data_IF_518286148961
#
_entry.id   IF_518286148961
#
_cell.length_a   1.000
_cell.length_b   1.000
_cell.length_c   1.000
_cell.angle_alpha   90.00
_cell.angle_beta   90.00
_cell.angle_gamma   90.00
#
_symmetry.space_group_name_H-M   'P 1'
#
loop_
_entity.id
_entity.type
_entity.pdbx_description
1 polymer ?
#
# COMPACT_ATOMS: atom_id res chain seq x y z
N UNK A 1 21.66 5.85 -1.29
CA UNK A 1 21.29 7.23 -2.37
C UNK A 1 20.18 7.04 -2.64
N UNK A 2 19.31 7.97 -2.71
CA UNK A 2 18.22 8.34 -2.76
C UNK A 2 17.91 8.29 -4.41
N UNK A 3 16.57 8.10 -4.57
CA UNK A 3 16.14 8.65 -6.03
C UNK A 3 16.98 10.38 -6.58
N UNK A 4 17.13 10.25 -7.67
CA UNK A 4 18.10 11.35 -8.05
C UNK A 4 17.89 11.79 -9.34
N UNK A 5 16.42 11.67 -10.21
CA UNK A 5 15.77 11.86 -11.07
C UNK A 5 14.71 10.96 -11.74
N UNK A 6 13.87 11.77 -12.49
CA UNK A 6 12.89 11.50 -13.08
C UNK A 6 13.62 10.35 -13.86
N UNK A 7 12.53 9.53 -14.47
CA UNK A 7 12.55 9.10 -15.89
C UNK A 7 11.34 8.67 -16.99
N UNK A 8 11.37 9.17 -18.06
CA UNK A 8 10.29 10.01 -19.26
C UNK A 8 9.56 8.53 -19.20
N UNK A 9 8.76 8.63 -20.12
CA UNK A 9 8.22 7.27 -20.65
C UNK A 9 8.43 6.41 -22.13
N UNK A 10 9.62 7.64 -22.43
CA UNK A 10 10.42 6.89 -23.18
C UNK A 10 11.63 5.83 -23.17
N UNK A 11 12.24 6.42 -21.81
CA UNK A 11 12.84 5.64 -20.74
C UNK A 11 14.28 7.15 -20.61
N UNK A 12 13.97 7.44 -21.62
CA UNK A 12 15.61 8.58 -21.34
C UNK A 12 15.34 9.23 -19.66
N UNK A 13 16.61 9.98 -18.91
CA UNK A 13 16.27 10.21 -17.57
C UNK A 13 16.51 12.16 -17.43
N UNK A 14 16.33 12.29 -16.71
CA UNK A 14 16.19 13.72 -15.91
C UNK A 14 16.49 13.92 -14.58
N UNK A 15 17.95 14.46 -14.28
CA UNK A 15 17.49 14.87 -12.85
C UNK A 15 16.89 15.71 -12.00
N UNK A 16 16.28 15.86 -10.50
CA UNK A 16 15.57 16.15 -9.89
C UNK A 16 15.96 18.25 -10.00
N UNK A 17 17.44 18.01 -10.26
CA UNK A 17 17.76 19.71 -9.98
C UNK A 17 17.15 20.33 -11.91
N UNK A 18 17.79 19.18 -12.52
CA UNK A 18 17.53 19.86 -13.87
C UNK A 18 15.56 19.63 -14.40
N UNK A 19 14.71 19.14 -14.27
CA UNK A 19 13.36 18.90 -13.73
C UNK A 19 13.00 20.26 -12.80
N UNK A 20 13.14 20.27 -12.16
CA UNK A 20 12.40 21.25 -11.09
C UNK A 20 13.40 22.95 -11.66
N UNK A 21 14.83 23.09 -12.17
CA UNK A 21 14.98 23.95 -11.94
C UNK A 21 14.56 25.07 -13.32
N UNK A 22 14.11 24.34 -14.39
CA UNK A 22 13.45 25.09 -15.70
C UNK A 22 11.93 24.58 -14.79
N UNK A 23 11.24 25.13 -14.89
CA UNK A 23 9.66 25.31 -14.62
C UNK A 23 9.29 25.35 -16.17
N UNK A 24 9.80 25.92 -17.23
CA UNK A 24 9.18 25.26 -18.83
C UNK A 24 9.08 23.59 -19.11
N UNK A 25 10.00 23.22 -18.43
CA UNK A 25 10.11 21.67 -18.76
C UNK A 25 9.14 20.67 -18.45
N UNK A 26 8.56 20.30 -19.57
CA UNK A 26 7.86 18.98 -20.33
C UNK A 26 7.02 18.17 -19.63
N UNK A 27 6.07 19.29 -18.87
CA UNK A 27 4.66 18.62 -18.78
C UNK A 27 3.60 18.03 -19.73
N UNK A 28 4.68 18.45 -20.84
CA UNK A 28 4.28 17.69 -22.09
C UNK A 28 4.55 16.34 -22.33
N UNK A 29 6.01 16.04 -21.97
CA UNK A 29 6.00 14.70 -21.96
C UNK A 29 6.01 13.96 -20.61
N UNK A 30 5.91 14.45 -19.78
CA UNK A 30 6.02 14.10 -18.46
C UNK A 30 4.35 13.70 -18.08
N UNK A 31 3.70 14.51 -18.34
CA UNK A 31 2.46 14.86 -18.39
C UNK A 31 1.69 15.07 -16.68
N UNK A 32 2.91 15.37 -15.92
CA UNK A 32 2.62 15.59 -14.72
C UNK A 32 3.49 17.35 -14.29
N UNK A 33 2.42 18.02 -13.36
CA UNK A 33 3.00 19.79 -13.35
C UNK A 33 3.87 19.55 -12.22
N UNK A 34 4.55 20.69 -12.30
CA UNK A 34 5.91 20.99 -11.45
C UNK A 34 5.35 20.93 -9.90
N UNK A 35 4.26 20.88 -9.57
CA UNK A 35 4.10 20.93 -8.42
C UNK A 35 4.34 19.38 -7.68
N UNK A 36 3.58 18.79 -8.55
CA UNK A 36 3.75 17.29 -8.32
C UNK A 36 5.15 16.73 -8.41
N UNK A 37 5.88 16.68 -9.03
CA UNK A 37 6.82 16.75 -9.25
C UNK A 37 8.26 17.10 -8.04
N UNK A 38 7.62 18.33 -7.84
CA UNK A 38 8.38 18.74 -6.04
C UNK A 38 7.95 17.54 -5.10
N UNK A 39 6.51 17.31 -5.11
CA UNK A 39 6.16 16.29 -4.35
C UNK A 39 7.17 14.66 -3.98
N UNK A 40 7.37 14.42 -5.42
CA UNK A 40 7.62 13.33 -5.69
C UNK A 40 9.24 13.15 -5.50
N UNK A 41 9.75 14.25 -5.67
CA UNK A 41 11.26 14.45 -5.46
C UNK A 41 11.84 14.69 -3.78
N UNK A 42 10.77 14.38 -2.85
CA UNK A 42 11.21 14.25 -1.94
C UNK A 42 12.00 13.25 -1.60
N UNK A 43 13.05 14.11 -0.69
CA UNK A 43 14.56 13.02 -0.46
C UNK A 43 14.21 12.73 1.35
N UNK A 44 14.72 11.81 1.52
CA UNK A 44 14.47 11.03 2.65
C UNK A 44 15.92 11.04 3.21
N UNK A 45 16.44 11.09 4.58
CA UNK A 45 17.73 10.62 4.49
C UNK A 45 18.58 9.18 4.90
N UNK A 46 19.38 9.07 4.48
CA UNK A 46 19.85 7.90 3.81
C UNK A 46 20.12 7.15 5.15
N UNK A 47 20.67 7.77 6.34
CA UNK A 47 20.99 7.17 7.46
C UNK A 47 20.00 7.10 8.55
N UNK A 48 18.12 7.75 8.27
CA UNK A 48 17.54 7.43 9.17
C UNK A 48 17.21 5.78 9.50
N UNK A 49 16.60 5.93 11.15
CA UNK A 49 15.93 5.01 11.46
C UNK A 49 15.53 4.18 10.61
N UNK A 50 15.47 2.28 9.77
CA UNK A 50 14.38 1.99 9.51
C UNK A 50 12.89 2.44 9.49
N UNK A 51 11.67 2.14 8.94
CA UNK A 51 10.27 2.80 9.15
C UNK A 51 9.55 0.94 9.10
N UNK A 52 8.31 1.18 9.48
CA UNK A 52 7.15 0.15 9.25
C UNK A 52 7.15 -0.62 8.07
N UNK A 53 6.73 0.95 7.23
CA UNK A 53 6.36 0.90 6.19
C UNK A 53 7.83 0.35 5.08
N UNK A 54 8.76 0.39 5.38
CA UNK A 54 9.85 0.32 4.98
C UNK A 54 10.35 -1.14 5.26
N UNK A 55 10.57 -1.69 6.52
CA UNK A 55 10.93 -3.26 6.91
C UNK A 55 9.72 -4.01 6.19
N UNK A 56 7.99 -3.86 6.39
CA UNK A 56 7.38 -4.32 5.80
C UNK A 56 7.67 -4.81 3.70
N UNK A 57 8.43 -4.06 3.17
CA UNK A 57 8.74 -4.13 1.96
C UNK A 57 10.25 -5.34 2.24
N UNK A 58 10.58 -5.65 1.06
CA UNK A 58 11.55 -6.74 0.75
C UNK A 58 13.23 -6.40 0.83
N UNK A 59 14.18 -6.88 2.20
CA UNK A 59 14.95 -6.04 2.80
C UNK A 59 15.73 -5.41 1.42
N UNK A 60 16.24 -6.43 0.65
CA UNK A 60 17.01 -5.84 -1.15
C UNK A 60 16.65 -4.70 -1.35
N UNK A 61 14.84 -4.61 -1.93
CA UNK A 61 14.43 -3.36 -1.94
C UNK A 61 14.65 -1.86 -1.31
N UNK A 62 14.47 -2.20 -0.22
CA UNK A 62 14.73 -1.35 0.84
C UNK A 62 16.48 -1.02 0.63
N UNK A 63 17.51 -1.61 0.98
CA UNK A 63 18.83 -1.84 0.93
C UNK A 63 19.50 -0.99 -0.13
N UNK A 64 18.56 -1.40 -1.27
CA UNK A 64 18.50 -0.69 -2.82
C UNK A 64 18.54 0.82 -3.20
N UNK A 65 17.56 0.91 -2.73
CA UNK A 65 16.96 2.45 -2.40
C UNK A 65 17.23 2.87 -1.87
N UNK A 66 18.34 2.41 -0.61
CA UNK A 66 19.40 3.43 0.01
C UNK A 66 20.75 3.70 0.26
N UNK A 67 20.96 2.72 -0.94
CA UNK A 67 22.53 2.82 -1.54
C UNK A 67 22.94 3.10 -2.62
N UNK A 68 21.74 2.73 -4.00
CA UNK A 68 22.02 3.05 -5.05
C UNK A 68 21.31 4.21 -5.53
N UNK A 69 21.80 4.65 -6.90
CA UNK A 69 21.04 5.78 -7.58
C UNK A 69 20.02 5.24 -8.62
N UNK A 70 19.07 5.61 -8.28
CA UNK A 70 18.01 5.59 -9.25
C UNK A 70 16.88 6.90 -9.89
N UNK A 71 16.37 6.45 -10.55
CA UNK A 71 15.46 7.26 -11.28
C UNK A 71 13.60 6.55 -10.82
N UNK A 72 12.89 7.63 -10.62
CA UNK A 72 11.30 7.28 -10.33
C UNK A 72 10.71 7.24 -11.28
N UNK A 73 9.98 6.82 -11.85
CA UNK A 73 8.80 7.00 -12.96
C UNK A 73 7.28 7.70 -12.55
N UNK A 74 7.08 9.39 -12.78
CA UNK A 74 6.13 9.73 -12.09
C UNK A 74 4.79 9.05 -12.67
N UNK A 75 4.63 8.57 -13.35
CA UNK A 75 3.19 7.56 -13.74
C UNK A 75 2.78 6.47 -12.72
N UNK A 76 4.21 6.08 -12.77
CA UNK A 76 3.87 5.28 -11.55
C UNK A 76 3.86 5.57 -10.05
N UNK A 77 4.26 6.61 -9.89
CA UNK A 77 4.35 7.34 -8.49
C UNK A 77 3.21 8.01 -8.03
N UNK A 78 2.24 8.26 -9.51
CA UNK A 78 0.67 9.11 -8.91
C UNK A 78 0.14 8.60 -8.40
N UNK A 79 -0.24 6.76 -8.22
CA UNK A 79 -1.20 6.48 -7.01
C UNK A 79 -0.51 6.53 -5.49
N UNK A 80 1.02 6.64 -5.82
CA UNK A 80 1.46 7.03 -4.23
C UNK A 80 1.46 8.84 -3.81
N UNK A 81 1.04 9.59 -5.13
CA UNK A 81 0.81 10.95 -5.27
C UNK A 81 -0.84 11.05 -4.25
N UNK A 82 -1.12 10.55 -4.81
CA UNK A 82 -2.94 10.12 -4.67
C UNK A 82 -3.24 9.77 -2.99
N UNK A 83 -2.59 8.94 -2.52
CA UNK A 83 -2.30 8.37 -0.96
C UNK A 83 -1.74 9.47 -0.36
N UNK A 84 -0.65 10.14 -0.77
CA UNK A 84 0.02 11.17 0.43
C UNK A 84 -0.99 12.22 0.41
N UNK A 85 -1.64 12.85 -0.55
CA UNK A 85 -2.83 13.58 -0.78
C UNK A 85 -3.78 13.65 0.25
N UNK A 86 -4.45 12.38 0.16
CA UNK A 86 -5.60 11.89 0.96
C UNK A 86 -5.09 11.81 2.64
N UNK A 87 -4.26 11.55 2.86
CA UNK A 87 -3.53 11.07 4.10
C UNK A 87 -4.07 12.57 4.47
N UNK A 88 -2.81 13.51 4.23
CA UNK A 88 -2.54 15.23 4.37
C UNK A 88 -4.40 15.95 4.52
N UNK A 89 -5.56 15.45 4.01
CA UNK A 89 -6.51 15.98 3.44
C UNK A 89 -6.82 15.53 5.28
N UNK A 90 -6.77 14.21 5.43
CA UNK A 90 -7.38 13.88 6.95
C UNK A 90 -7.22 14.12 8.07
N UNK A 91 -5.37 14.29 8.10
CA UNK A 91 -4.84 14.85 8.99
C UNK A 91 -5.01 16.20 9.47
N UNK A 92 -5.22 17.08 8.61
CA UNK A 92 -6.16 18.17 8.56
C UNK A 92 -7.15 18.79 9.39
N UNK A 93 -7.34 17.43 9.41
CA UNK A 93 -9.33 17.80 10.11
C UNK A 93 -9.22 16.60 11.45
N UNK A 94 -7.92 16.28 11.61
CA UNK A 94 -8.11 15.79 12.85
C UNK A 94 -7.63 16.74 14.08
N UNK A 95 -7.72 16.24 15.45
CA UNK A 95 -7.33 17.25 16.58
C UNK A 95 -6.21 16.96 16.92
N UNK A 96 -5.16 17.69 17.34
CA UNK A 96 -3.57 17.88 17.53
C UNK A 96 -3.65 16.13 18.58
N UNK A 97 -4.73 16.17 19.25
CA UNK A 97 -4.69 14.97 19.79
C UNK A 97 -4.59 13.33 19.53
N UNK A 98 -5.09 13.19 18.43
CA UNK A 98 -5.71 12.09 16.94
C UNK A 98 -4.90 12.32 15.68
N UNK A 99 -3.84 13.62 15.84
CA UNK A 99 -3.15 13.56 14.73
C UNK A 99 -1.98 12.29 14.51
N UNK A 100 -1.30 12.93 13.19
CA UNK A 100 -0.10 11.81 12.71
C UNK A 100 0.75 11.74 14.54
N UNK A 101 1.24 10.56 14.55
CA UNK A 101 1.78 10.50 16.00
C UNK A 101 3.20 9.83 15.05
N UNK A 102 4.24 10.71 15.49
CA UNK A 102 5.83 9.46 15.46
C UNK A 102 6.11 8.64 16.07
N UNK A 103 6.06 7.81 16.40
CA UNK A 103 6.75 6.57 17.06
C UNK A 103 7.84 5.92 17.29
N UNK A 104 8.51 5.77 17.79
CA UNK A 104 9.84 5.09 18.56
C UNK A 104 9.40 3.70 18.95
N UNK A 105 9.68 2.60 18.11
CA UNK A 105 10.06 1.12 19.22
C UNK A 105 11.26 0.72 18.31
N UNK A 106 12.14 0.05 19.24
CA UNK A 106 12.93 -1.09 19.03
C UNK A 106 13.62 -0.78 17.76
N UNK A 107 14.11 0.54 17.93
CA UNK A 107 14.77 1.13 16.89
C UNK A 107 14.19 1.26 14.98
N UNK A 108 13.06 1.60 15.33
CA UNK A 108 11.72 1.59 13.88
C UNK A 108 11.08 3.08 14.21
N UNK A 109 10.64 3.21 13.04
CA UNK A 109 10.18 4.71 12.55
C UNK A 109 9.06 4.36 12.32
N UNK A 110 7.18 4.88 13.08
CA UNK A 110 6.45 4.85 12.11
C UNK A 110 5.25 6.05 12.44
N UNK A 111 4.82 6.29 11.62
CA UNK A 111 3.83 7.29 11.52
C UNK A 111 2.41 6.80 11.72
N UNK A 112 0.97 6.98 12.04
CA UNK A 112 -0.18 7.08 12.71
C UNK A 112 -0.98 7.70 11.95
N UNK A 113 -1.89 7.74 11.30
CA UNK A 113 -2.77 8.21 10.58
C UNK A 113 -3.59 8.71 11.62
N UNK A 114 -4.25 7.96 12.44
CA UNK A 114 -5.22 8.21 13.23
C UNK A 114 -5.12 7.59 14.60
N UNK A 115 -5.19 7.84 16.09
CA UNK A 115 -5.28 7.31 17.03
C UNK A 115 -5.92 8.42 18.05
N UNK A 116 -7.43 7.32 18.40
CA UNK A 116 -8.28 8.30 19.50
C UNK A 116 -8.45 7.65 20.74
N UNK A 117 -7.64 8.81 21.37
CA UNK A 117 -7.40 7.70 22.57
C UNK A 117 -8.73 7.46 23.79
N UNK A 118 -9.95 8.27 23.05
CA UNK A 118 -11.01 7.75 24.17
C UNK A 118 -11.60 6.71 23.76
N UNK A 119 -11.95 6.50 22.52
CA UNK A 119 -12.18 5.69 22.37
C UNK A 119 -11.04 3.76 22.24
N UNK A 120 -9.95 4.37 22.30
CA UNK A 120 -8.90 3.54 21.69
C UNK A 120 -8.79 2.56 21.08
N UNK A 121 -9.29 3.51 19.82
CA UNK A 121 -9.11 3.20 18.25
C UNK A 121 -8.26 3.69 17.96
N UNK A 122 -7.56 2.57 16.79
CA UNK A 122 -6.47 3.15 15.84
C UNK A 122 -7.29 2.76 14.52
N UNK A 123 -6.83 3.84 13.69
CA UNK A 123 -7.19 3.80 12.05
C UNK A 123 -6.03 3.94 11.26
N UNK A 124 -5.88 3.56 10.37
CA UNK A 124 -5.13 3.27 9.12
C UNK A 124 -5.52 3.81 7.74
N UNK A 125 -5.21 4.96 7.50
CA UNK A 125 -5.99 5.17 6.21
C UNK A 125 -5.18 4.43 4.50
N UNK A 126 -6.29 3.89 3.81
CA UNK A 126 -5.89 3.51 2.48
C UNK A 126 -6.77 3.96 1.19
N UNK A 127 -5.94 4.30 0.31
CA UNK A 127 -6.76 4.69 -0.97
C UNK A 127 -6.34 3.60 -2.38
N UNK A 128 -7.40 2.57 -1.97
CA UNK A 128 -6.40 1.67 -2.98
C UNK A 128 -7.81 1.44 -4.32
N UNK A 129 -7.68 0.46 -5.18
CA UNK A 129 -8.42 -0.38 -6.28
C UNK A 129 -9.87 -1.09 -5.51
N UNK A 130 -10.80 -1.45 -5.71
CA UNK A 130 -11.83 -2.28 -5.91
C UNK A 130 -11.08 -4.32 -5.75
N UNK A 131 -10.22 -4.23 -6.61
CA UNK A 131 -9.69 -5.30 -6.39
C UNK A 131 -8.64 -6.24 -4.93
N UNK A 132 -8.29 -4.71 -4.02
CA UNK A 132 -7.52 -5.39 -2.72
C UNK A 132 -8.34 -4.84 -1.76
N UNK A 133 -9.24 -4.49 -2.22
CA UNK A 133 -10.67 -3.72 -1.21
C UNK A 133 -11.33 -5.57 -1.17
N UNK A 134 -11.74 -5.98 -2.22
CA UNK A 134 -12.30 -7.45 -2.17
C UNK A 134 -11.42 -8.37 -1.46
N UNK A 135 -10.22 -8.23 -1.68
CA UNK A 135 -9.56 -9.36 -0.80
C UNK A 135 -9.37 -9.21 0.35
N UNK A 136 -9.51 -8.12 0.97
CA UNK A 136 -9.23 -7.17 2.39
C UNK A 136 -10.64 -7.31 3.48
N UNK A 137 -11.71 -7.42 2.47
CA UNK A 137 -13.13 -8.25 3.34
C UNK A 137 -13.69 -9.43 2.72
N UNK A 138 -12.66 -10.26 2.49
CA UNK A 138 -12.70 -11.35 1.72
C UNK A 138 -14.12 -12.14 1.00
N UNK A 139 -14.23 -10.63 -0.01
CA UNK A 139 -15.42 -10.65 -0.63
C UNK A 139 -15.18 -12.00 -1.50
N UNK A 140 -16.24 -13.05 -1.49
CA UNK A 140 -17.11 -13.90 -2.65
C UNK A 140 -18.25 -14.01 -2.52
N UNK A 141 -18.76 -14.71 -3.79
CA UNK A 141 -19.86 -15.02 -4.21
C UNK A 141 -20.74 -16.48 -4.38
N UNK A 142 -22.02 -16.34 -4.26
CA UNK A 142 -22.44 -17.20 -4.81
C UNK A 142 -23.35 -17.00 -5.99
N UNK A 143 -23.86 -18.49 -6.98
CA UNK A 143 -24.99 -18.21 -7.71
C UNK A 143 -26.26 -18.95 -7.54
N UNK A 144 -26.99 -17.36 -7.51
CA UNK A 144 -28.60 -18.01 -7.65
C UNK A 144 -29.43 -17.78 -8.74
N UNK A 145 -30.39 -17.92 -8.54
CA UNK A 145 -31.69 -17.72 -10.10
C UNK A 145 -31.74 -16.40 -9.97
N UNK A 146 -31.90 -15.40 -10.85
CA UNK A 146 -32.55 -14.38 -11.17
C UNK A 146 -33.57 -14.04 -11.20
N UNK A 147 -33.89 -13.08 -9.65
CA UNK A 147 -35.26 -12.76 -8.95
C UNK A 147 -36.04 -12.27 -9.53
N UNK A 148 -36.21 -11.63 -10.81
CA UNK A 148 -36.91 -11.51 -11.89
C UNK A 148 -37.19 -12.46 -13.21
N UNK A 149 -36.90 -13.40 -12.68
CA UNK A 149 -37.55 -14.79 -13.68
C UNK A 149 -36.65 -15.07 -14.62
N UNK A 150 -35.54 -14.05 -15.00
CA UNK A 150 -35.03 -13.59 -16.61
C UNK A 150 -34.68 -15.72 -16.81
N UNK A 151 -34.60 -15.41 -18.34
CA UNK A 151 -34.05 -16.64 -18.49
C UNK A 151 -33.12 -17.03 -19.94
N UNK A 152 -32.50 -17.45 -20.32
CA UNK A 152 -31.70 -17.19 -21.26
C UNK A 152 -32.63 -17.80 -22.78
N UNK A 153 -32.00 -16.78 -23.43
CA UNK A 153 -32.91 -17.23 -24.90
C UNK A 153 -31.84 -17.58 -25.93
N UNK A 154 -31.17 -18.15 -25.04
CA UNK A 154 -30.33 -19.16 -26.16
C UNK A 154 -29.27 -19.50 -25.68
N UNK A 155 -28.52 -21.01 -25.88
CA UNK A 155 -27.99 -21.82 -25.67
C UNK A 155 -26.60 -21.48 -25.68
N UNK A 156 -25.65 -21.09 -24.79
CA UNK A 156 -24.05 -20.87 -25.06
C UNK A 156 -23.08 -21.12 -23.31
N UNK A 157 -22.25 -20.38 -23.58
CA UNK A 157 -21.18 -20.50 -22.55
C UNK A 157 -21.94 -20.49 -21.41
N UNK A 158 -22.73 -19.64 -20.99
CA UNK A 158 -23.40 -19.05 -19.53
C UNK A 158 -24.92 -19.76 -19.07
N UNK A 159 -25.62 -20.40 -20.05
CA UNK A 159 -26.68 -21.24 -19.68
C UNK A 159 -27.12 -21.99 -20.70
N UNK A 160 -28.12 -22.83 -20.90
CA UNK A 160 -29.23 -23.52 -21.87
C UNK A 160 -30.07 -22.67 -21.84
N UNK A 161 -30.53 -22.19 -23.30
CA UNK A 161 -31.92 -21.40 -23.48
C UNK A 161 -33.37 -22.41 -22.60
N UNK A 162 -34.12 -21.92 -22.13
CA UNK A 162 -35.11 -21.58 -21.80
C UNK A 162 -34.50 -21.95 -19.81
N UNK A 163 -33.12 -21.83 -19.67
CA UNK A 163 -33.18 -21.99 -18.41
C UNK A 163 -33.16 -20.60 -17.40
N UNK A 164 -33.23 -20.22 -16.36
CA UNK A 164 -33.29 -19.08 -15.68
C UNK A 164 -31.61 -18.92 -15.55
N UNK A 165 -31.83 -17.76 -15.62
CA UNK A 165 -30.25 -16.81 -15.58
C UNK A 165 -29.88 -16.83 -14.24
N UNK A 166 -28.16 -16.87 -14.16
CA UNK A 166 -27.89 -16.87 -12.60
C UNK A 166 -27.25 -15.50 -12.41
N UNK A 167 -27.40 -14.78 -10.96
CA UNK A 167 -27.05 -13.94 -11.06
C UNK A 167 -25.74 -14.04 -9.85
N UNK A 168 -25.14 -13.31 -9.69
CA UNK A 168 -23.98 -13.04 -8.50
C UNK A 168 -24.37 -12.76 -7.06
N UNK A 169 -24.17 -13.24 -6.09
CA UNK A 169 -24.95 -12.72 -4.90
C UNK A 169 -23.28 -12.94 -4.01
N UNK A 170 -22.84 -11.14 -3.82
CA UNK A 170 -21.65 -11.40 -2.84
C UNK A 170 -21.83 -11.11 -1.61
N UNK A 171 -20.77 -11.89 -0.83
CA UNK A 171 -21.33 -11.81 1.37
C UNK A 171 -19.48 -11.56 1.46
N UNK A 172 -19.33 -10.92 2.67
CA UNK A 172 -18.61 -11.00 3.05
C UNK A 172 -18.14 -12.26 4.13
N UNK A 173 -16.92 -13.24 3.59
CA UNK A 173 -15.83 -14.59 4.50
C UNK A 173 -14.83 -13.97 5.16
N UNK A 174 -15.19 -14.07 6.40
CA UNK A 174 -13.89 -13.16 7.12
C UNK A 174 -12.84 -14.06 6.90
N UNK A 175 -12.93 -15.21 6.77
CA UNK A 175 -12.08 -16.58 6.78
C UNK A 175 -11.07 -16.58 5.51
N UNK A 176 -11.60 -15.59 4.19
CA UNK A 176 -10.59 -15.56 3.12
C UNK A 176 -10.48 -13.98 3.02
N UNK A 177 -10.65 -13.06 4.43
CA UNK A 177 -10.05 -11.99 4.15
C UNK A 177 -8.34 -12.19 4.27
N UNK A 178 -7.73 -11.17 3.48
CA UNK A 178 -6.29 -11.16 3.14
C UNK A 178 -6.39 -9.14 3.41
N UNK A 179 -5.63 -9.55 4.43
CA UNK A 179 -4.97 -8.04 4.80
C UNK A 179 -3.63 -7.91 4.96
N UNK A 180 -3.06 -8.86 4.94
CA UNK A 180 -1.38 -9.55 4.34
C UNK A 180 -0.80 -8.00 5.12
N UNK A 181 0.20 -7.05 3.98
CA UNK A 181 1.34 -6.18 5.04
C UNK A 181 0.41 -5.08 5.83
N UNK A 182 -0.50 -4.67 5.77
CA UNK A 182 -1.67 -3.32 6.30
C UNK A 182 -1.56 -4.44 7.78
N UNK A 183 -2.00 -5.82 8.11
CA UNK A 183 -2.53 -6.15 9.34
C UNK A 183 -0.80 -6.09 10.56
N UNK A 184 0.04 -6.42 9.67
CA UNK A 184 1.26 -6.17 10.09
C UNK A 184 1.88 -4.69 10.34
N UNK A 185 1.35 -3.45 9.57
CA UNK A 185 1.73 -2.28 9.81
C UNK A 185 0.86 -1.89 10.53
N UNK A 186 -0.05 -2.06 10.60
CA UNK A 186 -0.87 -1.59 11.90
C UNK A 186 -0.98 -2.11 13.20
N UNK A 187 -0.32 -3.09 13.55
CA UNK A 187 -0.20 -4.07 14.70
C UNK A 187 0.88 -3.54 15.09
N UNK A 188 2.15 -3.23 14.17
CA UNK A 188 3.12 -2.92 15.11
C UNK A 188 3.14 -1.05 15.38
N UNK A 189 1.91 -0.69 14.50
CA UNK A 189 1.69 0.69 14.97
C UNK A 189 0.69 0.41 16.78
N UNK A 190 0.14 -0.57 16.28
CA UNK A 190 -0.38 -0.32 18.25
C UNK A 190 0.43 -1.15 18.63
N UNK A 191 1.33 -1.74 18.52
CA UNK A 191 2.59 -2.25 19.76
C UNK A 191 3.33 -1.04 20.02
N UNK A 192 3.76 0.19 19.44
CA UNK A 192 4.29 1.40 19.53
C UNK A 192 3.66 1.93 20.75
N UNK A 193 2.32 2.46 20.34
CA UNK A 193 1.23 3.32 21.44
C UNK A 193 1.15 2.15 22.17
N UNK A 194 1.48 0.86 22.64
CA UNK A 194 0.60 0.30 23.35
C UNK A 194 2.50 0.66 24.59
N UNK A 195 3.61 0.55 24.23
CA UNK A 195 4.51 0.74 24.67
C UNK A 195 4.96 2.14 25.13
N UNK A 196 3.99 3.11 24.99
CA UNK A 196 4.01 4.63 25.74
C UNK A 196 3.16 4.91 26.96
N UNK A 197 2.41 3.45 27.00
CA UNK A 197 1.79 3.14 28.29
C UNK A 197 -0.27 3.67 27.67
N UNK A 198 -0.43 4.08 26.52
CA UNK A 198 -1.40 3.92 25.95
C UNK A 198 -2.34 2.38 25.36
N UNK A 199 -3.69 2.11 25.22
CA UNK A 199 -4.25 0.89 25.01
C UNK A 199 -4.87 1.44 23.94
N UNK A 200 -4.66 0.16 23.21
CA UNK A 200 -5.58 -0.04 21.50
C UNK A 200 -6.71 -1.00 21.88
N UNK A 201 -7.92 -1.09 21.89
CA UNK A 201 -8.86 -1.89 21.94
C UNK A 201 -9.15 -2.51 20.61
N UNK A 202 -9.21 -1.46 20.02
CA UNK A 202 -10.07 -1.89 18.31
C UNK A 202 -8.70 -1.24 17.36
N UNK A 203 -8.90 -2.02 16.34
CA UNK A 203 -7.66 -1.39 15.16
C UNK A 203 -8.55 -1.71 13.63
N UNK A 204 -8.47 -0.71 12.66
CA UNK A 204 -9.51 -0.46 11.52
C UNK A 204 -8.44 0.11 10.50
N UNK A 205 -8.11 -0.41 9.38
CA UNK A 205 -7.88 0.20 8.15
C UNK A 205 -9.40 0.33 7.46
N UNK A 206 -9.36 2.44 7.31
CA UNK A 206 -10.43 3.14 6.91
C UNK A 206 -9.61 2.82 4.87
N UNK A 207 -10.80 2.19 4.35
CA UNK A 207 -10.38 2.07 2.27
C UNK A 207 -11.12 3.61 1.52
N UNK A 208 -10.85 4.22 1.13
CA UNK A 208 -11.15 4.67 -0.40
C UNK A 208 -11.00 4.16 -0.99
N UNK A 209 -12.13 4.04 -2.03
CA UNK A 209 -11.98 2.91 -3.21
C UNK A 209 -12.83 3.63 -4.39
N UNK A 210 -10.84 3.63 -5.40
CA UNK A 210 -10.65 4.71 -6.11
C UNK A 210 -11.90 4.30 -7.47
N UNK A 211 -12.13 3.10 -7.29
CA UNK A 211 -12.91 2.34 -8.45
C UNK A 211 -14.16 1.99 -8.43
N UNK A 212 -14.66 2.47 -7.08
CA UNK A 212 -15.95 2.46 -6.39
C UNK A 212 -16.90 3.01 -7.27
N UNK A 213 -17.97 1.87 -7.01
CA UNK A 213 -19.03 2.62 -7.99
C UNK A 213 -18.97 2.05 -9.62
N UNK A 214 -18.04 1.63 -10.42
CA UNK A 214 -17.82 1.09 -11.83
C UNK A 214 -18.32 -0.54 -11.91
N UNK A 215 -18.20 -0.90 -13.16
CA UNK A 215 -19.06 -2.39 -12.97
C UNK A 215 -17.90 -3.00 -12.57
N UNK A 216 -16.73 -3.17 -13.03
CA UNK A 216 -14.99 -3.53 -12.64
C UNK A 216 -15.53 -4.17 -10.97
N UNK A 217 -15.75 -2.78 -9.88
CA UNK A 217 -15.94 -3.21 -8.82
C UNK A 217 -16.91 -3.76 -8.10
N UNK A 218 -18.20 -3.89 -8.77
CA UNK A 218 -19.43 -4.56 -8.55
C UNK A 218 -19.32 -5.56 -9.04
N UNK A 219 -18.37 -6.60 -10.20
CA UNK A 219 -18.36 -7.62 -9.97
C UNK A 219 -17.18 -8.25 -9.13
N UNK A 220 -16.72 -7.52 -8.18
CA UNK A 220 -15.79 -8.05 -6.95
C UNK A 220 -16.93 -7.72 -5.51
N UNK A 221 -17.94 -7.37 -5.84
CA UNK A 221 -18.44 -7.41 -4.81
C UNK A 221 -18.40 -5.90 -3.86
N UNK A 222 -17.77 -5.04 -4.24
CA UNK A 222 -17.54 -3.56 -3.97
C UNK A 222 -18.35 -2.60 -4.65
N UNK A 223 -19.43 -2.44 -3.98
CA UNK A 223 -20.93 -1.43 -3.82
C UNK A 223 -20.36 -0.34 -3.49
N UNK A 224 -19.77 0.36 -2.85
CA UNK A 224 -19.41 1.50 -1.72
C UNK A 224 -17.86 2.00 -2.07
N UNK A 225 -17.73 3.25 -2.21
CA UNK A 225 -16.30 3.70 -2.06
C UNK A 225 -15.81 4.27 -0.86
N UNK A 226 -16.44 3.84 0.33
CA UNK A 226 -15.47 3.74 1.64
C UNK A 226 -16.19 2.47 2.56
N UNK A 227 -14.87 1.71 2.93
CA UNK A 227 -15.19 0.73 3.74
C UNK A 227 -14.13 1.00 5.09
N UNK A 228 -14.70 0.32 6.16
CA UNK A 228 -14.11 -0.34 7.56
C UNK A 228 -13.99 -1.44 7.91
N UNK A 229 -12.94 -1.80 7.66
CA UNK A 229 -12.42 -3.31 7.63
C UNK A 229 -11.50 -3.60 9.31
N UNK A 230 -11.87 -4.19 10.69
CA UNK A 230 -11.35 -4.09 11.23
C UNK A 230 -10.30 -5.47 11.61
N UNK A 231 -9.00 -5.20 12.22
CA UNK A 231 -7.78 -6.15 11.65
C UNK A 231 -7.55 -6.53 12.94
N UNK A 232 -7.64 -7.71 13.09
CA UNK A 232 -7.31 -8.57 14.10
C UNK A 232 -6.27 -8.18 15.01
N UNK A 233 -5.34 -8.79 16.13
CA UNK A 233 -4.47 -8.62 17.13
C UNK A 233 -3.63 -9.85 16.71
N UNK A 234 -2.31 -9.54 16.45
CA UNK A 234 -1.55 -10.29 16.02
C UNK A 234 -0.33 -10.48 17.62
N UNK A 235 -0.40 -11.13 17.45
CA UNK A 235 0.44 -11.66 18.84
C UNK A 235 2.04 -11.19 19.00
N UNK A 236 2.01 -10.14 20.06
CA UNK A 236 3.22 -9.56 19.68
C UNK A 236 4.62 -10.05 19.72
N UNK A 237 5.13 -11.08 20.18
CA UNK A 237 6.45 -11.97 20.01
C UNK A 237 6.34 -12.31 18.57
N UNK A 238 5.13 -12.72 17.79
CA UNK A 238 5.88 -13.01 16.06
C UNK A 238 5.43 -11.26 15.47
N UNK A 239 4.97 -10.34 16.14
CA UNK A 239 5.17 -9.20 15.41
C UNK A 239 6.72 -8.65 15.72
N UNK A 240 7.08 -8.52 16.25
CA UNK A 240 8.28 -8.19 16.83
C UNK A 240 9.64 -9.04 16.56
N UNK A 241 9.61 -10.33 16.20
CA UNK A 241 10.09 -11.48 15.68
C UNK A 241 10.33 -10.74 14.31
N UNK A 242 9.17 -10.41 13.31
CA UNK A 242 9.51 -10.57 12.33
C UNK A 242 10.23 -9.06 11.95
N UNK A 243 9.41 -7.87 12.77
CA UNK A 243 10.09 -6.71 12.74
C UNK A 243 11.80 -6.76 12.84
N UNK A 244 12.19 -7.40 14.04
CA UNK A 244 13.56 -7.18 14.54
C UNK A 244 14.82 -8.02 13.69
N UNK A 245 14.45 -8.82 13.07
CA UNK A 245 14.85 -9.89 11.98
C UNK A 245 14.82 -9.16 10.46
N UNK A 246 13.89 -8.61 9.95
CA UNK A 246 13.68 -7.62 8.85
C UNK A 246 14.84 -6.11 9.01
N UNK A 247 14.85 -5.59 10.68
CA UNK A 247 15.40 -4.66 10.87
C UNK A 247 17.36 -4.71 10.88
N UNK A 248 17.43 -5.84 11.09
CA UNK A 248 18.53 -6.52 12.02
C UNK A 248 19.50 -6.93 10.21
N UNK A 249 18.29 -7.20 9.54
CA UNK A 249 19.17 -7.87 8.44
C UNK A 249 19.38 -6.56 7.08
N UNK A 250 18.73 -5.46 7.37
CA UNK A 250 18.67 -4.49 6.87
C UNK A 250 19.93 -3.29 7.11
N UNK A 251 20.26 -3.79 8.72
CA UNK A 251 20.95 -3.06 8.77
C UNK A 251 22.49 -3.26 9.00
N UNK A 252 22.36 -4.29 9.13
CA UNK A 252 23.46 -5.45 8.49
C UNK A 252 24.43 -5.21 7.46
N UNK A 253 23.17 -5.60 6.29
CA UNK A 253 23.99 -5.44 4.94
C UNK A 253 23.82 -3.37 4.92
N UNK A 254 23.74 -3.10 5.44
CA UNK A 254 23.77 -1.23 5.23
C UNK A 254 25.37 -0.96 5.72
N UNK A 255 25.97 -1.75 6.95
CA UNK A 255 27.17 -1.73 7.69
C UNK A 255 28.15 -2.63 6.65
N UNK A 256 27.82 -3.99 6.27
CA UNK A 256 28.96 -5.06 5.54
C UNK A 256 28.61 -4.36 4.34
N UNK A 257 27.97 -3.30 3.77
CA UNK A 257 28.25 -2.87 1.85
C UNK A 257 27.63 -4.18 1.12
N UNK A 258 27.02 -5.33 1.83
CA UNK A 258 26.43 -6.67 0.99
C UNK A 258 24.51 -6.15 0.98
N UNK A 259 25.01 -6.82 -0.91
CA UNK A 259 23.22 -6.91 -1.05
C UNK A 259 23.05 -7.92 -0.48
N UNK A 260 21.25 -7.74 0.39
CA UNK A 260 20.88 -8.67 1.29
C UNK A 260 20.68 -9.53 -0.27
N UNK A 261 19.71 -10.77 0.65
CA UNK A 261 19.15 -11.90 -0.09
C UNK A 261 18.23 -11.94 -1.20
N UNK A 262 17.69 -12.28 -2.20
CA UNK A 262 16.50 -12.41 -3.18
C UNK A 262 15.14 -12.19 -1.62
N UNK A 263 14.45 -11.13 -2.59
CA UNK A 263 13.48 -10.88 -1.44
C UNK A 263 12.05 -12.14 -1.92
N UNK A 264 11.62 -12.98 -0.63
CA UNK A 264 10.99 -14.04 -0.61
C UNK A 264 9.33 -13.97 -1.71
N UNK A 265 8.62 -14.84 -1.86
CA UNK A 265 7.39 -14.85 -2.48
C UNK A 265 6.21 -13.59 -1.76
N UNK A 266 6.11 -13.54 -1.02
CA UNK A 266 5.51 -12.10 -0.26
C UNK A 266 5.47 -11.09 -0.44
N UNK A 267 7.31 -10.76 -0.13
CA UNK A 267 7.61 -9.55 -1.00
C UNK A 267 7.63 -9.18 -2.21
N UNK A 268 7.25 -10.15 -2.53
CA UNK A 268 7.25 -9.89 -4.27
C UNK A 268 5.83 -10.01 -5.13
N UNK A 269 4.80 -10.72 -4.02
CA UNK A 269 3.72 -10.64 -4.26
C UNK A 269 3.32 -11.50 -5.68
N UNK A 270 4.32 -12.76 -5.98
CA UNK A 270 4.92 -14.07 -6.48
C UNK A 270 5.54 -13.24 -7.56
N UNK A 271 6.65 -12.86 -7.62
CA UNK A 271 7.12 -11.78 -8.39
C UNK A 271 7.01 -10.63 -9.14
N UNK A 272 5.22 -10.23 -9.17
CA UNK A 272 4.70 -8.97 -9.65
C UNK A 272 4.91 -7.99 -9.52
N UNK A 273 5.51 -7.80 -8.27
CA UNK A 273 6.39 -6.48 -7.77
C UNK A 273 7.49 -6.50 -8.48
N UNK A 274 8.36 -7.12 -8.71
CA UNK A 274 9.73 -7.15 -9.41
C UNK A 274 9.75 -6.57 -10.47
N UNK A 275 8.43 -6.88 -11.23
CA UNK A 275 7.95 -6.62 -12.54
C UNK A 275 7.75 -5.75 -12.57
N UNK A 276 6.54 -5.26 -12.01
CA UNK A 276 5.84 -3.91 -12.14
C UNK A 276 5.92 -2.61 -11.38
N UNK A 277 6.85 -2.83 -9.89
CA UNK A 277 6.34 -1.56 -9.08
C UNK A 277 7.50 -1.65 -7.99
N UNK A 278 8.54 -2.56 -8.81
CA UNK A 278 10.02 -1.80 -7.94
C UNK A 278 11.41 -0.65 -8.63
N UNK A 279 11.29 0.02 -8.28
CA UNK A 279 11.80 1.31 -8.60
C UNK A 279 13.01 0.76 -9.16
N UNK A 280 13.68 -0.14 -8.10
CA UNK A 280 15.05 -0.32 -8.54
C UNK A 280 15.41 -2.13 -8.98
N UNK A 281 14.48 -2.54 -9.88
CA UNK A 281 14.37 -3.61 -10.55
C UNK A 281 15.72 -3.91 -11.35
N UNK A 282 15.95 -2.62 -11.94
CA UNK A 282 17.31 -2.67 -12.63
C UNK A 282 18.56 -2.99 -12.16
N UNK A 283 18.37 -2.04 -11.01
CA UNK A 283 20.09 -2.61 -9.85
C UNK A 283 19.68 -4.17 -9.16
N UNK A 284 19.08 -4.40 -8.97
CA UNK A 284 18.81 -5.88 -8.20
C UNK A 284 19.53 -7.13 -8.97
N UNK A 285 20.48 -7.85 -8.22
CA UNK A 285 21.45 -8.85 -9.15
C UNK A 285 20.45 -10.32 -9.27
N UNK A 286 19.16 -9.99 -8.21
CA UNK A 286 18.42 -11.31 -8.51
C UNK A 286 16.91 -11.34 -9.32
N UNK A 287 17.04 -10.19 -10.45
CA UNK A 287 16.41 -10.15 -11.24
C UNK A 287 16.82 -10.30 -13.22
#
# INVERSE_FOLDING_TARGET
>A
MPAIGFKYPEGDTISFQNALGDRKLDVERMGVYITALEEMAKQREPDRKPSVTELINGTCQAYLQRTEEYYIDPQEYAFSLAGTMHHRILENNASEEESEVSLEGIDITGIVDLYDSKSKILIDYKNTGSYKASQVLGMEFYLEDDPSGAVYKRSGRWGKAGTPKKVKRYFQNPEKADMGDWALQINMYRFMIESTGKQVEKMYVQMTVRDGGLVAARDRGIERNIYLAEVPKIHNDHLLDFFKEKRDRLLEALESKTVPNKCNDKETWGGIKCQRFCDVRHLCPWV
#
